data_IF_295630794333
#
_entry.id   IF_295630794333
#
_cell.length_a   1.000
_cell.length_b   1.000
_cell.length_c   1.000
_cell.angle_alpha   90.00
_cell.angle_beta   90.00
_cell.angle_gamma   90.00
#
_symmetry.space_group_name_H-M   'P 1'
#
loop_
_entity.id
_entity.type
_entity.pdbx_description
1 polymer ?
#
# COMPACT_ATOMS: atom_id res chain seq x y z
N UNK A 1 20.89 6.22 -17.08
CA UNK A 1 20.02 5.20 -17.45
C UNK A 1 18.99 4.59 -16.22
N UNK A 2 17.79 4.60 -16.44
CA UNK A 2 17.19 3.58 -15.22
C UNK A 2 17.56 2.49 -14.64
N UNK A 3 17.56 2.28 -13.72
CA UNK A 3 18.19 0.54 -12.80
C UNK A 3 17.05 0.14 -12.76
N UNK A 4 17.55 -1.45 -13.35
CA UNK A 4 16.23 -2.02 -13.45
C UNK A 4 16.32 -3.00 -12.16
N UNK A 5 15.68 -3.79 -11.72
CA UNK A 5 15.75 -4.71 -10.12
C UNK A 5 14.72 -5.64 -10.08
N UNK A 6 15.29 -6.97 -9.94
CA UNK A 6 14.79 -7.80 -9.51
C UNK A 6 14.46 -7.77 -7.61
N UNK A 7 13.06 -7.64 -6.94
CA UNK A 7 12.99 -8.18 -5.94
C UNK A 7 12.99 -9.37 -5.39
N UNK A 8 13.44 -10.01 -4.43
CA UNK A 8 13.28 -10.96 -3.61
C UNK A 8 11.68 -11.22 -3.01
N UNK A 9 10.81 -12.47 -2.32
CA UNK A 9 10.00 -12.40 -2.08
C UNK A 9 9.77 -11.30 -1.03
N UNK A 10 11.31 -12.11 0.16
CA UNK A 10 11.09 -10.91 1.68
C UNK A 10 11.28 -9.63 1.41
N UNK A 11 11.43 -8.91 0.13
CA UNK A 11 11.39 -7.26 0.54
C UNK A 11 9.65 -7.10 0.86
N UNK A 12 9.25 -7.92 -0.28
CA UNK A 12 7.55 -7.46 0.17
C UNK A 12 6.58 -7.66 0.62
N UNK A 13 7.63 -8.88 1.65
CA UNK A 13 6.63 -9.43 2.56
C UNK A 13 7.37 -8.53 3.53
N UNK A 14 8.38 -7.66 4.12
CA UNK A 14 8.81 -7.11 4.84
C UNK A 14 7.61 -6.20 4.75
N UNK A 15 7.26 -5.13 3.89
CA UNK A 15 6.44 -4.25 3.66
C UNK A 15 4.90 -5.04 4.13
N UNK A 16 4.66 -6.06 3.25
CA UNK A 16 2.88 -6.33 3.65
C UNK A 16 2.95 -6.77 5.14
N UNK A 17 4.18 -7.67 6.24
CA UNK A 17 3.58 -7.72 7.69
C UNK A 17 4.73 -7.33 8.50
N UNK A 18 4.84 -5.82 8.13
CA UNK A 18 5.13 -4.91 8.93
C UNK A 18 6.74 -5.58 9.64
N UNK A 19 7.82 -6.13 9.25
CA UNK A 19 8.37 -7.10 9.99
C UNK A 19 9.84 -6.30 10.35
N UNK A 20 10.00 -6.10 11.69
CA UNK A 20 11.25 -5.13 11.83
C UNK A 20 12.37 -5.88 12.05
N UNK A 21 13.49 -5.70 12.20
CA UNK A 21 13.95 -4.09 11.51
C UNK A 21 13.84 -3.83 10.04
N UNK A 22 13.45 -5.25 8.83
CA UNK A 22 13.77 -4.63 7.77
C UNK A 22 12.52 -4.22 6.68
N UNK A 23 11.59 -3.64 7.06
CA UNK A 23 10.39 -3.03 6.79
C UNK A 23 10.89 -1.52 6.09
N UNK A 24 12.23 -0.69 7.23
CA UNK A 24 12.25 0.52 6.83
C UNK A 24 13.16 0.31 5.29
N UNK A 25 13.69 -0.57 5.60
CA UNK A 25 15.04 -0.98 3.78
C UNK A 25 14.10 -1.09 2.65
N UNK A 26 13.01 -1.56 2.96
CA UNK A 26 11.67 -2.49 1.95
C UNK A 26 11.27 -1.34 1.36
N UNK A 27 10.54 0.07 2.60
CA UNK A 27 9.75 0.50 2.21
C UNK A 27 10.83 2.03 1.18
N UNK A 28 12.24 1.93 1.28
CA UNK A 28 12.44 2.93 0.79
C UNK A 28 12.85 2.36 -0.74
N UNK A 29 13.01 1.22 -0.75
CA UNK A 29 13.41 0.39 -1.97
C UNK A 29 12.14 0.56 -2.91
N UNK A 30 10.82 0.38 -2.23
CA UNK A 30 9.57 0.51 -2.83
C UNK A 30 9.04 1.95 -3.38
N UNK A 31 9.30 3.11 -2.74
CA UNK A 31 9.53 4.44 -3.01
C UNK A 31 10.06 4.98 -4.22
N UNK A 32 11.78 3.97 -4.04
CA UNK A 32 12.52 4.22 -5.20
C UNK A 32 11.72 3.64 -6.73
N UNK A 33 11.06 2.41 -6.38
CA UNK A 33 10.57 1.49 -7.72
C UNK A 33 9.05 2.52 -8.14
N UNK A 34 8.44 2.72 -7.00
CA UNK A 34 7.22 3.66 -7.51
C UNK A 34 7.48 5.19 -8.28
N UNK A 35 8.43 5.89 -7.50
CA UNK A 35 8.77 7.42 -7.69
C UNK A 35 9.20 7.12 -9.04
N UNK A 36 9.78 6.00 -9.78
CA UNK A 36 10.81 5.33 -11.22
C UNK A 36 11.26 6.00 -11.52
N UNK A 37 12.25 5.78 -10.00
CA UNK A 37 13.78 6.57 -10.16
C UNK A 37 14.48 4.96 -10.25
N UNK A 38 14.32 3.88 -10.20
CA UNK A 38 14.21 2.92 -10.53
C UNK A 38 13.12 1.53 -11.04
N UNK A 39 13.36 0.73 -11.77
CA UNK A 39 12.45 -0.12 -12.26
C UNK A 39 12.31 -1.67 -11.60
N UNK A 40 11.18 -1.86 -11.00
CA UNK A 40 11.18 -3.21 -10.50
C UNK A 40 10.60 -4.15 -11.21
N UNK A 41 10.96 -5.95 -10.73
CA UNK A 41 10.74 -6.62 -11.29
C UNK A 41 10.17 -7.60 -10.45
N UNK A 42 9.19 -8.82 -10.63
CA UNK A 42 9.37 -9.87 -9.30
C UNK A 42 8.86 -11.19 -10.42
N UNK A 43 9.51 -12.22 -9.63
CA UNK A 43 8.88 -13.63 -10.42
C UNK A 43 7.67 -14.03 -10.19
N UNK A 44 7.10 -14.97 -10.95
CA UNK A 44 5.84 -15.56 -10.71
C UNK A 44 6.01 -16.33 -9.17
N UNK A 45 6.84 -16.82 -9.12
CA UNK A 45 6.99 -17.70 -8.20
C UNK A 45 7.19 -16.68 -6.11
N UNK A 46 7.90 -15.52 -6.54
CA UNK A 46 7.69 -14.65 -5.89
C UNK A 46 6.34 -13.72 -5.43
N UNK A 47 5.31 -14.11 -6.40
CA UNK A 47 3.61 -13.63 -6.60
C UNK A 47 3.06 -14.62 -5.75
N UNK A 48 3.64 -16.45 -6.22
CA UNK A 48 2.81 -17.33 -5.48
C UNK A 48 3.18 -17.22 -3.79
N UNK A 49 4.17 -17.03 -4.01
CA UNK A 49 4.27 -17.18 -1.78
C UNK A 49 3.35 -15.95 -1.20
N UNK A 50 3.67 -14.87 -1.71
CA UNK A 50 2.54 -13.41 -1.24
C UNK A 50 1.59 -13.92 -1.24
N UNK A 51 0.51 -14.69 -1.88
CA UNK A 51 -0.57 -14.80 -2.50
C UNK A 51 -0.82 -15.89 -1.05
N UNK A 52 0.33 -17.21 -1.10
CA UNK A 52 0.07 -18.15 0.19
C UNK A 52 0.34 -17.62 1.58
N UNK A 53 0.93 -16.22 1.71
CA UNK A 53 1.49 -15.89 2.76
C UNK A 53 -0.13 -15.01 3.41
N UNK A 54 -0.81 -13.67 1.95
CA UNK A 54 -1.93 -13.58 2.25
C UNK A 54 -3.05 -14.37 2.95
N UNK A 55 -3.03 -15.36 2.02
CA UNK A 55 -4.08 -16.06 2.02
C UNK A 55 -4.42 -17.09 3.76
N UNK A 56 -2.78 -17.63 4.76
CA UNK A 56 -2.65 -17.60 5.60
C UNK A 56 -3.40 -16.97 6.75
N UNK A 57 -2.98 -15.69 6.71
CA UNK A 57 -3.03 -14.33 7.33
C UNK A 57 -4.25 -13.38 7.24
N UNK A 58 -5.15 -13.52 6.30
CA UNK A 58 -5.95 -12.39 5.65
C UNK A 58 -7.00 -13.29 5.26
N UNK A 59 -6.94 -14.66 4.45
CA UNK A 59 -7.75 -15.12 4.16
C UNK A 59 -7.91 -14.68 2.15
N UNK A 60 -8.32 -15.28 1.05
CA UNK A 60 -8.37 -15.26 -0.61
C UNK A 60 -8.50 -14.39 -0.77
N UNK A 61 -9.33 -13.49 -0.15
CA UNK A 61 -9.28 -12.09 -0.46
C UNK A 61 -8.18 -10.95 -0.85
N UNK A 62 -8.06 -11.21 0.74
CA UNK A 62 -6.45 -10.13 0.77
C UNK A 62 -5.32 -10.72 0.44
N UNK A 63 -5.14 -11.81 -0.42
CA UNK A 63 -4.20 -12.43 -1.07
C UNK A 63 -3.76 -12.09 -2.26
N UNK A 64 -5.25 -11.84 -3.02
CA UNK A 64 -5.90 -11.35 -4.10
C UNK A 64 -5.03 -9.90 -4.38
N UNK A 65 -6.15 -9.31 -2.88
CA UNK A 65 -5.65 -7.84 -2.99
C UNK A 65 -4.21 -7.29 -3.27
N UNK A 66 -3.65 -8.15 -2.57
CA UNK A 66 -2.04 -8.10 -2.34
C UNK A 66 -1.25 -8.06 -3.96
N UNK A 67 -1.57 -9.05 -4.50
CA UNK A 67 -1.59 -9.66 -6.10
C UNK A 67 -1.67 -8.57 -6.89
N UNK A 68 -2.45 -7.58 -6.82
CA UNK A 68 -3.35 -6.55 -8.08
C UNK A 68 -2.77 -5.54 -7.12
N UNK A 69 -2.22 -5.39 -5.65
CA UNK A 69 -1.26 -4.37 -5.71
C UNK A 69 0.08 -4.01 -6.03
N UNK A 70 0.83 -5.11 -6.24
CA UNK A 70 2.03 -5.57 -6.75
C UNK A 70 1.75 -5.45 -7.98
N UNK A 71 1.21 -5.96 -8.79
CA UNK A 71 1.29 -5.64 -10.08
C UNK A 71 1.16 -4.03 -10.40
N UNK A 72 0.60 -3.53 -9.82
CA UNK A 72 0.44 -1.60 -9.76
C UNK A 72 1.80 -1.04 -9.97
N UNK A 73 2.70 -1.58 -9.96
CA UNK A 73 3.84 -0.81 -9.15
C UNK A 73 5.13 -1.42 -9.89
N UNK A 74 5.01 -2.93 -9.82
CA UNK A 74 6.02 -3.74 -10.34
C UNK A 74 6.06 -4.72 -11.33
N UNK A 75 6.89 -4.98 -12.27
CA UNK A 75 6.54 -5.79 -12.89
C UNK A 75 6.99 -7.44 -12.71
N UNK A 76 6.16 -8.50 -14.07
CA UNK A 76 6.09 -9.35 -13.86
C UNK A 76 7.13 -10.56 -15.15
N UNK A 77 8.10 -10.80 -14.13
CA UNK A 77 8.83 -11.30 -15.59
C UNK A 77 8.13 -12.70 -15.54
N UNK A 78 8.53 -12.59 -17.34
CA UNK A 78 8.27 -13.87 -17.87
C UNK A 78 8.63 -15.03 -17.66
N UNK A 79 8.06 -16.05 -17.24
CA UNK A 79 8.66 -17.28 -17.55
C UNK A 79 8.05 -18.30 -17.73
N UNK A 80 9.00 -18.67 -19.21
CA UNK A 80 8.70 -19.51 -20.60
C UNK A 80 9.79 -20.56 -20.64
N UNK A 81 9.70 -21.39 -21.39
CA UNK A 81 10.68 -22.75 -21.69
C UNK A 81 11.67 -22.52 -21.68
N UNK A 82 12.41 -21.22 -22.24
CA UNK A 82 13.84 -20.61 -22.52
C UNK A 82 14.14 -20.19 -20.80
N UNK A 83 13.32 -19.54 -20.03
CA UNK A 83 14.24 -19.15 -18.83
C UNK A 83 14.13 -20.93 -18.23
N UNK A 84 13.21 -21.59 -18.36
CA UNK A 84 13.32 -22.75 -17.40
C UNK A 84 14.86 -23.51 -18.12
N UNK A 85 15.00 -23.55 -19.58
CA UNK A 85 15.98 -24.31 -20.22
C UNK A 85 17.59 -23.32 -19.58
N UNK A 86 17.43 -22.03 -19.13
CA UNK A 86 18.63 -21.34 -18.69
C UNK A 86 18.54 -22.30 -17.45
N UNK A 87 17.75 -21.47 -16.68
CA UNK A 87 17.66 -22.17 -15.15
C UNK A 87 17.79 -23.19 -14.82
N UNK A 88 17.34 -24.29 -15.98
CA UNK A 88 18.12 -25.86 -15.51
C UNK A 88 19.42 -26.39 -15.96
N UNK A 89 20.04 -25.17 -16.67
CA UNK A 89 21.56 -25.14 -17.16
C UNK A 89 22.72 -24.81 -16.20
N UNK A 90 22.03 -24.19 -15.00
CA UNK A 90 22.99 -23.37 -13.52
C UNK A 90 22.97 -24.85 -12.37
N UNK A 91 22.31 -25.87 -13.25
CA UNK A 91 22.34 -27.20 -11.92
C UNK A 91 22.40 -27.14 -10.50
N UNK A 92 21.81 -25.63 -10.07
CA UNK A 92 21.72 -25.14 -8.81
C UNK A 92 20.23 -26.19 -8.23
N UNK A 93 20.47 -25.60 -6.78
CA UNK A 93 20.13 -27.05 -6.30
C UNK A 93 18.38 -25.77 -5.70
N UNK A 94 18.49 -25.15 -5.59
CA UNK A 94 17.07 -24.27 -5.22
C UNK A 94 16.40 -23.68 -6.58
N UNK A 95 15.27 -24.10 -6.79
CA UNK A 95 14.47 -23.91 -8.46
C UNK A 95 14.54 -22.63 -8.38
N UNK A 96 13.49 -21.60 -7.05
CA UNK A 96 13.57 -20.23 -7.03
C UNK A 96 14.46 -19.45 -7.20
N UNK A 97 16.00 -19.47 -6.86
CA UNK A 97 17.18 -18.83 -7.43
C UNK A 97 17.68 -19.29 -8.37
N UNK A 98 17.12 -19.98 -9.40
CA UNK A 98 17.55 -20.79 -10.78
C UNK A 98 17.10 -19.95 -11.24
N UNK A 99 15.47 -19.34 -11.24
CA UNK A 99 14.54 -19.02 -12.07
C UNK A 99 14.72 -17.81 -11.95
N UNK A 100 15.08 -16.67 -10.48
CA UNK A 100 15.60 -15.58 -10.47
C UNK A 100 16.86 -15.09 -11.54
N UNK A 101 17.94 -16.02 -11.28
CA UNK A 101 18.82 -15.41 -11.77
C UNK A 101 18.66 -15.78 -13.25
N UNK A 102 17.92 -16.62 -14.25
CA UNK A 102 17.87 -16.42 -15.27
C UNK A 102 17.19 -15.60 -15.91
N UNK A 103 15.76 -15.36 -15.21
CA UNK A 103 15.35 -13.69 -15.34
C UNK A 103 15.85 -12.64 -15.27
N UNK A 104 16.65 -12.30 -14.34
CA UNK A 104 17.85 -11.40 -14.29
C UNK A 104 18.59 -11.03 -15.06
N UNK A 105 19.07 -12.33 -15.92
CA UNK A 105 20.59 -12.55 -17.01
C UNK A 105 19.39 -11.98 -18.20
N UNK A 106 18.34 -12.88 -18.63
CA UNK A 106 17.04 -12.63 -19.68
C UNK A 106 16.71 -11.71 -20.07
N UNK A 107 16.28 -10.79 -19.01
CA UNK A 107 15.94 -9.19 -18.72
C UNK A 107 17.38 -8.40 -18.66
N UNK A 108 18.26 -8.56 -18.74
CA UNK A 108 19.43 -7.87 -18.50
C UNK A 108 18.91 -6.62 -17.52
N UNK A 109 18.60 -7.28 -16.44
CA UNK A 109 18.19 -6.20 -15.28
C UNK A 109 19.58 -6.30 -14.70
N UNK A 110 19.67 -4.96 -13.44
CA UNK A 110 21.14 -4.29 -13.20
C UNK A 110 21.58 -5.05 -11.50
N UNK A 111 20.03 -5.22 -10.88
CA UNK A 111 20.45 -5.96 -9.52
C UNK A 111 19.37 -6.62 -9.17
N UNK A 112 19.81 -7.42 -8.66
CA UNK A 112 18.83 -8.52 -7.94
C UNK A 112 19.02 -8.42 -6.17
N UNK A 113 17.91 -7.83 -5.28
CA UNK A 113 17.81 -7.32 -4.19
C UNK A 113 17.45 -8.40 -3.32
N UNK A 114 18.19 -9.55 -2.68
CA UNK A 114 17.81 -10.23 -1.62
C UNK A 114 18.22 -9.82 -0.25
N UNK A 115 17.36 -10.56 0.54
CA UNK A 115 17.53 -10.59 2.44
C UNK A 115 18.56 -11.91 1.93
N UNK A 116 18.57 -13.08 1.15
CA UNK A 116 19.61 -13.95 1.34
C UNK A 116 20.87 -14.21 0.56
N UNK A 117 21.58 -13.03 1.09
CA UNK A 117 22.09 -12.49 0.23
C UNK A 117 23.58 -13.43 -0.19
N UNK A 118 23.91 -14.14 1.37
CA UNK A 118 25.06 -15.41 1.00
C UNK A 118 24.82 -16.32 -0.05
N UNK A 119 23.99 -16.67 0.06
CA UNK A 119 22.87 -17.69 -0.56
C UNK A 119 22.70 -17.28 -2.02
N UNK A 120 22.41 -16.26 -2.25
CA UNK A 120 21.91 -16.13 -3.71
C UNK A 120 23.27 -15.96 -4.68
N UNK A 121 24.34 -15.02 -3.71
CA UNK A 121 26.05 -14.64 -4.41
C UNK A 121 26.67 -16.00 -4.35
N UNK A 122 26.15 -16.86 -3.18
CA UNK A 122 27.24 -18.11 -3.79
C UNK A 122 26.55 -19.29 -4.49
N UNK A 123 25.57 -18.95 -5.11
CA UNK A 123 24.81 -19.69 -5.92
C UNK A 123 25.05 -19.12 -7.76
N UNK A 124 25.56 -17.49 -8.19
CA UNK A 124 25.92 -17.01 -8.55
C UNK A 124 27.14 -17.36 -8.73
N UNK A 125 27.93 -17.52 -7.81
CA UNK A 125 29.50 -17.71 -8.25
C UNK A 125 29.70 -18.84 -8.68
N UNK A 126 28.93 -20.29 -8.38
CA UNK A 126 28.42 -21.38 -9.12
C UNK A 126 28.70 -21.07 -10.76
N UNK A 127 27.99 -20.62 -10.93
CA UNK A 127 27.76 -20.50 -12.38
C UNK A 127 28.81 -20.36 -13.45
N UNK A 128 29.04 -20.34 -14.36
CA UNK A 128 30.45 -19.42 -15.47
C UNK A 128 30.24 -18.03 -15.51
N UNK A 129 31.59 -17.73 -16.04
CA UNK A 129 31.69 -15.96 -15.78
C UNK A 129 31.13 -15.09 -16.43
N UNK A 130 30.33 -15.95 -17.78
CA UNK A 130 29.66 -15.27 -19.14
C UNK A 130 28.01 -15.06 -18.18
N UNK A 131 27.89 -15.26 -17.17
CA UNK A 131 26.55 -14.98 -16.39
C UNK A 131 26.62 -14.03 -15.32
N UNK A 132 27.65 -14.07 -14.85
CA UNK A 132 28.27 -13.16 -13.62
C UNK A 132 28.56 -11.55 -14.02
N UNK A 133 28.62 -11.10 -15.28
CA UNK A 133 28.80 -9.97 -15.94
C UNK A 133 27.45 -8.78 -15.87
N UNK A 134 26.57 -9.85 -16.24
CA UNK A 134 24.96 -9.06 -16.23
C UNK A 134 24.00 -8.11 -15.33
N UNK A 135 24.49 -8.45 -13.92
CA UNK A 135 23.68 -8.00 -13.18
C UNK A 135 24.56 -8.60 -11.57
N UNK A 136 24.19 -7.66 -10.61
CA UNK A 136 24.40 -7.59 -9.53
C UNK A 136 23.42 -8.76 -8.54
N UNK A 137 24.14 -9.32 -7.72
CA UNK A 137 23.33 -9.40 -6.51
C UNK A 137 23.44 -8.71 -4.94
N UNK A 138 22.53 -8.08 -4.38
CA UNK A 138 22.99 -7.29 -3.16
C UNK A 138 21.83 -7.21 -2.41
N UNK A 139 22.33 -7.01 -0.97
CA UNK A 139 21.10 -6.95 0.39
C UNK A 139 20.92 -5.07 0.12
N UNK A 140 19.77 -5.18 0.95
CA UNK A 140 18.51 -3.85 0.69
C UNK A 140 19.28 -2.54 0.99
N UNK A 141 19.99 -2.77 1.94
CA UNK A 141 20.98 -1.66 2.58
C UNK A 141 22.09 -1.16 1.79
N UNK A 142 22.83 -1.91 1.02
CA UNK A 142 24.28 -2.53 0.61
C UNK A 142 23.36 -1.61 -1.21
N UNK A 143 22.40 -2.08 -1.87
CA UNK A 143 21.72 -1.36 -3.09
C UNK A 143 21.68 0.02 -2.47
N UNK A 144 20.59 0.68 -1.36
CA UNK A 144 20.69 2.04 -1.09
C UNK A 144 22.23 2.71 -1.27
N UNK A 145 22.47 2.26 -0.29
CA UNK A 145 24.05 2.78 -0.54
C UNK A 145 24.48 3.07 -1.87
N UNK A 146 24.62 1.88 -2.41
CA UNK A 146 25.03 2.41 -4.16
C UNK A 146 24.45 3.34 -4.78
N UNK A 147 22.94 3.30 -4.55
CA UNK A 147 22.12 4.33 -5.50
C UNK A 147 22.25 5.81 -5.10
N UNK A 148 22.52 6.16 -3.69
CA UNK A 148 23.08 6.76 -2.93
C UNK A 148 24.24 7.76 -2.46
N UNK A 149 25.47 7.34 -3.51
CA UNK A 149 26.98 7.41 -3.57
C UNK A 149 27.74 8.37 -2.11
N UNK A 150 26.93 9.85 -2.25
CA UNK A 150 27.28 10.67 -1.42
C UNK A 150 27.25 10.57 -0.16
N UNK A 151 26.36 9.34 0.12
CA UNK A 151 26.04 9.21 1.61
C UNK A 151 26.39 7.61 2.30
N UNK A 152 27.92 7.01 1.60
CA UNK A 152 28.36 5.65 1.64
C UNK A 152 28.94 5.48 3.24
N UNK A 153 29.48 6.86 4.00
CA UNK A 153 29.89 6.83 5.44
C UNK A 153 29.08 6.70 6.36
N UNK A 154 27.67 7.20 6.12
CA UNK A 154 26.33 7.05 7.60
C UNK A 154 25.56 5.46 6.92
N UNK A 155 25.35 4.95 7.53
CA UNK A 155 24.07 3.94 7.74
C UNK A 155 23.12 5.00 7.46
N UNK A 156 22.64 4.83 5.92
CA UNK A 156 21.61 5.57 5.10
C UNK A 156 20.17 6.19 6.06
N UNK A 157 19.77 5.10 6.89
CA UNK A 157 18.84 5.41 7.58
C UNK A 157 19.24 6.50 8.89
N UNK A 158 19.87 6.54 9.07
CA UNK A 158 20.89 7.28 10.15
C UNK A 158 21.65 8.56 9.33
N UNK A 159 21.17 8.84 8.36
CA UNK A 159 21.98 9.91 7.30
C UNK A 159 20.60 11.43 7.49
N UNK A 160 21.43 12.88 7.68
CA UNK A 160 20.62 13.61 7.40
C UNK A 160 19.47 13.69 6.46
N UNK A 161 19.91 13.45 4.94
CA UNK A 161 19.29 13.18 4.32
C UNK A 161 18.18 12.24 3.97
N UNK A 162 18.34 11.47 4.73
CA UNK A 162 16.79 10.36 4.77
C UNK A 162 16.01 10.89 5.55
N UNK A 163 16.47 11.41 6.37
CA UNK A 163 15.25 12.46 7.20
C UNK A 163 15.07 13.27 6.75
N UNK A 164 15.50 14.06 6.35
CA UNK A 164 15.42 15.14 5.12
C UNK A 164 13.69 14.94 3.92
N UNK A 165 14.24 13.66 3.32
CA UNK A 165 13.33 12.89 1.98
C UNK A 165 11.93 12.61 2.98
N UNK A 166 11.90 12.19 4.15
CA UNK A 166 10.89 11.90 5.41
C UNK A 166 10.06 12.89 5.64
N UNK A 167 10.73 14.19 6.10
CA UNK A 167 10.43 14.91 6.04
C UNK A 167 9.22 15.65 5.26
N UNK A 168 10.32 16.02 3.75
CA UNK A 168 9.00 16.63 2.46
C UNK A 168 7.90 15.60 2.42
N UNK A 169 8.26 14.67 2.79
CA UNK A 169 6.97 13.18 2.16
C UNK A 169 6.07 13.67 3.66
N UNK A 170 6.19 14.03 4.87
CA UNK A 170 5.51 14.25 6.04
C UNK A 170 4.47 15.19 5.70
N UNK A 171 5.59 16.55 5.53
CA UNK A 171 4.73 17.86 5.30
C UNK A 171 3.77 17.83 3.78
N UNK A 172 4.30 16.68 2.95
CA UNK A 172 3.23 16.90 2.39
C UNK A 172 1.78 16.18 2.36
N UNK A 173 2.00 14.94 3.41
CA UNK A 173 0.70 14.31 3.72
C UNK A 173 0.41 15.20 4.35
N UNK A 174 0.72 15.82 5.32
CA UNK A 174 0.14 16.95 6.10
C UNK A 174 -0.64 18.07 5.32
N UNK A 175 -0.29 18.39 4.46
CA UNK A 175 -0.72 19.54 3.75
C UNK A 175 -2.54 18.89 3.13
N UNK A 176 -1.95 17.52 2.94
CA UNK A 176 -3.01 16.55 2.23
C UNK A 176 -4.27 16.80 3.60
N UNK A 177 -4.16 15.82 4.48
CA UNK A 177 -4.66 15.96 5.64
C UNK A 177 -5.42 17.05 6.26
N UNK A 178 -4.63 18.10 6.26
CA UNK A 178 -5.22 19.43 6.59
C UNK A 178 -6.12 19.72 5.58
N UNK A 179 -5.85 19.63 4.35
CA UNK A 179 -6.96 19.90 2.97
C UNK A 179 -8.51 19.02 3.35
N UNK A 180 -8.58 17.66 3.39
CA UNK A 180 -9.42 17.17 3.68
C UNK A 180 -10.00 17.21 5.05
N UNK A 181 -9.65 17.94 5.98
CA UNK A 181 -9.97 18.28 7.01
C UNK A 181 -11.01 19.44 7.19
N UNK A 182 -10.15 20.71 6.48
CA UNK A 182 -10.70 21.82 6.14
C UNK A 182 -12.16 21.87 5.00
N UNK A 183 -12.29 20.40 4.83
CA UNK A 183 -12.95 19.93 3.63
C UNK A 183 -14.28 19.12 4.03
N UNK A 184 -13.90 18.58 5.36
CA UNK A 184 -15.13 18.12 6.11
C UNK A 184 -16.53 18.10 6.16
N UNK A 185 -16.96 19.30 6.32
CA UNK A 185 -18.16 19.56 6.41
C UNK A 185 -18.45 19.84 4.85
N UNK A 186 -18.11 20.30 4.11
CA UNK A 186 -18.60 19.94 2.69
C UNK A 186 -18.88 18.24 1.98
N UNK A 187 -17.99 17.69 2.15
CA UNK A 187 -17.53 16.45 2.28
C UNK A 187 -18.81 15.47 2.77
N UNK A 188 -19.24 15.73 4.12
CA UNK A 188 -20.16 14.79 4.86
C UNK A 188 -21.84 15.56 4.50
N UNK A 189 -21.77 17.10 4.76
CA UNK A 189 -22.76 17.84 4.13
C UNK A 189 -23.70 16.87 2.76
N UNK A 190 -22.31 16.93 1.85
CA UNK A 190 -22.59 16.67 0.29
C UNK A 190 -23.51 15.33 0.32
N UNK A 191 -22.59 14.25 0.91
CA UNK A 191 -22.96 12.78 1.33
C UNK A 191 -24.12 12.53 2.18
N UNK A 192 -24.94 13.54 3.15
CA UNK A 192 -26.18 13.60 3.66
C UNK A 192 -27.19 13.60 2.71
N UNK A 193 -26.74 14.89 1.94
CA UNK A 193 -27.94 15.50 0.72
C UNK A 193 -28.22 14.28 0.11
N UNK A 194 -27.19 13.63 -0.45
CA UNK A 194 -26.76 12.54 -1.68
C UNK A 194 -28.05 11.48 -1.09
N UNK A 195 -27.74 11.56 -0.16
CA UNK A 195 -28.36 10.24 1.18
C UNK A 195 -29.85 10.20 1.31
N UNK A 196 -30.17 11.41 1.60
CA UNK A 196 -31.49 12.00 1.14
C UNK A 196 -32.41 11.94 0.21
N UNK A 197 -31.79 12.23 -0.52
CA UNK A 197 -32.21 12.13 -2.33
C UNK A 197 -32.26 10.81 -2.78
N UNK A 198 -31.84 9.97 -2.45
CA UNK A 198 -31.68 8.63 -2.94
C UNK A 198 -32.30 7.45 -2.59
N UNK A 199 -32.93 7.65 -1.19
CA UNK A 199 -34.03 6.47 -0.38
C UNK A 199 -35.31 7.31 -0.52
N UNK A 200 -36.11 6.66 -1.20
CA UNK A 200 -37.34 6.98 -1.80
C UNK A 200 -38.23 7.53 -0.12
N UNK A 201 -38.84 8.72 -0.58
CA UNK A 201 -39.88 9.02 0.49
C UNK A 201 -40.12 8.24 1.58
N UNK A 202 -40.74 6.90 1.28
CA UNK A 202 -41.48 5.45 1.60
C UNK A 202 -40.98 5.08 2.09
N UNK A 203 -39.41 4.90 2.77
CA UNK A 203 -38.50 3.94 3.82
C UNK A 203 -38.23 4.95 5.14
N UNK A 204 -39.17 6.21 4.63
CA UNK A 204 -38.77 7.57 5.66
C UNK A 204 -40.08 6.24 6.80
N UNK A 205 -39.64 5.76 8.03
CA UNK A 205 -40.08 5.32 9.08
C UNK A 205 -39.97 6.40 10.43
N UNK A 206 -39.09 7.41 9.40
CA UNK A 206 -38.88 8.66 10.53
C UNK A 206 -39.90 9.94 10.16
N UNK A 207 -41.00 9.73 9.96
CA UNK A 207 -41.92 10.59 9.26
C UNK A 207 -43.10 11.05 10.60
N UNK A 208 -42.96 10.29 11.79
CA UNK A 208 -43.23 10.71 12.98
C UNK A 208 -42.42 11.90 13.52
N UNK A 209 -43.03 12.97 13.90
CA UNK A 209 -42.35 13.93 14.14
C UNK A 209 -41.47 14.36 15.84
N UNK A 210 -40.44 15.07 15.53
CA UNK A 210 -39.51 14.58 16.77
C UNK A 210 -38.10 14.48 16.64
N UNK A 211 -38.08 13.26 15.97
CA UNK A 211 -37.14 12.76 16.01
C UNK A 211 -36.23 12.14 14.65
N UNK A 212 -36.32 13.33 13.61
CA UNK A 212 -35.60 12.84 12.71
C UNK A 212 -34.62 14.06 12.24
N UNK A 213 -34.45 15.16 13.21
CA UNK A 213 -33.21 16.28 12.97
C UNK A 213 -32.34 15.49 13.81
N UNK A 214 -32.44 14.70 15.18
CA UNK A 214 -31.11 14.09 16.08
C UNK A 214 -30.52 12.98 15.53
N UNK A 215 -32.01 12.01 14.54
CA UNK A 215 -30.66 10.95 13.98
C UNK A 215 -30.21 11.25 12.47
N UNK A 216 -30.56 12.36 11.76
CA UNK A 216 -29.36 13.35 10.55
C UNK A 216 -28.19 13.75 11.58
N UNK A 217 -28.58 14.62 12.49
CA UNK A 217 -27.12 15.16 13.60
C UNK A 217 -26.33 14.08 13.94
N UNK A 218 -26.83 12.66 14.80
CA UNK A 218 -26.41 11.68 14.89
C UNK A 218 -25.09 10.84 13.56
N UNK A 219 -26.44 10.89 12.75
CA UNK A 219 -25.74 10.27 11.48
C UNK A 219 -24.35 11.13 11.16
N UNK A 220 -24.43 12.30 10.79
CA UNK A 220 -23.65 13.69 10.53
C UNK A 220 -22.05 13.11 11.30
N UNK A 221 -22.60 13.34 12.92
CA UNK A 221 -21.55 12.85 13.85
C UNK A 221 -20.95 11.99 13.33
N UNK A 222 -21.47 10.55 13.26
CA UNK A 222 -20.38 9.29 13.29
C UNK A 222 -19.89 9.52 11.87
N UNK A 223 -20.59 9.78 11.01
CA UNK A 223 -19.64 10.30 9.73
C UNK A 223 -18.42 11.20 9.80
N UNK A 224 -18.25 12.33 10.42
CA UNK A 224 -17.17 12.90 11.14
C UNK A 224 -16.39 12.43 11.97
N UNK A 225 -16.64 11.31 12.95
CA UNK A 225 -15.57 10.73 13.65
C UNK A 225 -15.00 9.30 12.60
N UNK A 226 -15.96 8.58 11.55
CA UNK A 226 -15.06 7.74 10.88
C UNK A 226 -13.98 8.72 9.98
N UNK A 227 -14.18 9.68 9.52
CA UNK A 227 -13.41 10.41 8.76
C UNK A 227 -12.57 10.53 9.56
N UNK A 228 -12.15 11.26 10.68
CA UNK A 228 -11.40 11.95 11.50
C UNK A 228 -10.55 10.59 12.15
N UNK A 229 -10.95 9.44 12.19
CA UNK A 229 -10.25 8.24 12.53
C UNK A 229 -9.20 7.80 11.45
N UNK A 230 -9.73 7.81 9.89
CA UNK A 230 -9.21 7.69 8.71
C UNK A 230 -8.12 8.51 8.62
N UNK A 231 -8.29 10.14 8.91
CA UNK A 231 -7.18 10.29 9.03
C UNK A 231 -6.29 10.76 9.61
N UNK A 232 -6.18 10.06 11.14
CA UNK A 232 -5.69 9.56 11.85
C UNK A 232 -4.37 8.82 11.64
N UNK A 233 -5.31 7.83 11.09
CA UNK A 233 -4.31 6.57 10.49
C UNK A 233 -3.71 6.81 9.45
N UNK A 234 -3.94 7.27 8.78
CA UNK A 234 -3.23 7.97 7.55
C UNK A 234 -2.27 8.90 7.59
N UNK A 235 -2.15 9.60 9.04
CA UNK A 235 -1.15 10.44 9.64
C UNK A 235 -0.09 9.41 10.40
N UNK A 236 -0.72 8.40 10.76
CA UNK A 236 0.16 7.57 11.73
C UNK A 236 0.85 6.72 10.88
N UNK A 237 0.59 6.44 9.47
CA UNK A 237 0.58 5.25 8.47
C UNK A 237 0.42 4.07 9.31
N UNK A 238 -0.70 3.93 9.28
CA UNK A 238 -0.90 2.57 9.82
C UNK A 238 -0.88 1.34 8.71
N UNK A 239 -0.37 0.50 8.14
CA UNK A 239 -0.11 -0.09 6.96
C UNK A 239 -1.86 -0.73 7.10
N UNK A 240 -2.21 -1.29 8.48
CA UNK A 240 -3.74 -1.78 8.54
C UNK A 240 -4.44 -1.31 9.88
N UNK A 241 -5.91 -1.01 9.44
CA UNK A 241 -6.50 -0.96 10.92
C UNK A 241 -6.73 -1.97 11.82
N UNK A 242 -6.12 -2.40 12.66
CA UNK A 242 -6.40 -3.48 13.44
C UNK A 242 -8.03 -3.39 13.94
N UNK A 243 -8.87 -4.60 14.55
CA UNK A 243 -9.96 -4.43 14.73
C UNK A 243 -9.98 -3.77 15.92
N UNK A 244 -9.27 -3.49 17.31
CA UNK A 244 -9.32 -3.07 18.24
C UNK A 244 -9.80 -1.45 17.97
N UNK A 245 -8.97 -0.60 16.94
CA UNK A 245 -8.98 0.87 16.36
C UNK A 245 -9.91 0.88 15.69
N UNK A 246 -10.53 -0.22 14.98
CA UNK A 246 -12.06 0.17 14.46
C UNK A 246 -13.50 -0.23 15.17
N UNK A 247 -13.29 -0.92 16.40
CA UNK A 247 -14.08 -0.95 17.31
C UNK A 247 -13.97 0.43 18.61
N UNK A 248 -13.18 0.78 18.63
CA UNK A 248 -12.54 2.22 19.48
C UNK A 248 -13.41 3.04 18.76
N UNK A 249 -13.26 3.09 16.97
CA UNK A 249 -13.91 4.16 16.83
C UNK A 249 -15.66 4.07 16.81
N UNK A 250 -16.17 2.46 16.51
CA UNK A 250 -17.38 2.37 16.46
C UNK A 250 -17.75 2.60 17.72
N UNK A 251 -17.37 2.24 18.81
CA UNK A 251 -18.50 2.23 19.95
C UNK A 251 -17.99 4.00 20.21
N UNK A 252 -17.62 5.14 19.35
CA UNK A 252 -17.98 6.49 19.83
C UNK A 252 -18.80 6.53 18.92
N UNK A 253 -19.36 5.63 18.22
CA UNK A 253 -20.42 6.12 17.27
C UNK A 253 -22.22 6.07 17.45
N UNK A 254 -22.95 6.84 17.50
CA UNK A 254 -24.04 7.13 18.27
C UNK A 254 -25.29 6.07 17.54
N UNK A 255 -25.33 6.54 16.51
CA UNK A 255 -26.60 6.14 14.78
C UNK A 255 -26.41 4.29 14.89
N UNK A 256 -25.27 3.44 15.14
CA UNK A 256 -25.33 2.20 14.63
C UNK A 256 -26.58 1.07 15.46
N UNK A 257 -27.07 1.90 16.31
CA UNK A 257 -28.27 1.03 16.78
C UNK A 257 -29.60 1.27 16.24
N UNK A 258 -29.36 2.56 15.13
CA UNK A 258 -30.59 3.43 14.64
C UNK A 258 -30.61 3.55 12.83
N UNK A 259 -29.31 3.69 12.85
CA UNK A 259 -29.48 3.82 10.78
C UNK A 259 -28.34 2.99 10.31
N UNK A 260 -27.50 1.91 10.67
CA UNK A 260 -26.24 1.42 10.54
C UNK A 260 -26.33 1.09 8.67
N UNK A 261 -27.27 1.09 8.45
CA UNK A 261 -27.46 1.09 7.11
C UNK A 261 -27.40 2.18 6.11
N UNK A 262 -28.13 3.60 6.70
CA UNK A 262 -27.71 4.74 6.04
C UNK A 262 -26.21 5.50 5.85
N UNK A 263 -25.59 4.75 7.77
CA UNK A 263 -24.01 5.13 7.95
C UNK A 263 -23.03 4.54 6.53
N UNK A 264 -23.49 3.00 6.26
CA UNK A 264 -22.76 2.80 5.20
C UNK A 264 -22.90 3.13 3.75
N UNK A 265 -23.40 3.52 3.36
CA UNK A 265 -24.17 4.52 2.13
C UNK A 265 -23.63 5.99 2.17
N UNK A 266 -23.81 6.79 3.67
CA UNK A 266 -22.69 7.94 3.54
C UNK A 266 -21.54 7.74 3.53
N UNK A 267 -20.96 6.57 4.26
CA UNK A 267 -19.45 6.38 4.35
C UNK A 267 -19.37 6.00 2.80
N UNK A 268 -19.70 5.69 1.98
CA UNK A 268 -19.42 4.91 0.75
C UNK A 268 -19.45 6.40 -0.16
N UNK A 269 -20.61 7.28 -0.12
CA UNK A 269 -20.24 8.85 -0.78
C UNK A 269 -19.37 9.26 -0.15
N UNK A 270 -18.77 9.64 0.86
CA UNK A 270 -17.73 10.07 1.64
C UNK A 270 -16.48 9.83 1.40
N UNK A 271 -16.24 8.14 1.01
CA UNK A 271 -15.24 7.89 0.08
C UNK A 271 -15.17 8.57 -1.04
N UNK A 272 -15.73 8.34 -2.00
CA UNK A 272 -15.45 9.16 -3.40
C UNK A 272 -15.22 10.57 -2.73
N UNK A 273 -15.75 11.05 -2.46
CA UNK A 273 -16.07 12.49 -2.74
C UNK A 273 -14.40 13.07 -1.94
N UNK A 274 -14.35 12.26 -0.79
CA UNK A 274 -12.92 12.47 -0.14
C UNK A 274 -11.74 12.06 -1.29
N UNK A 275 -12.09 10.61 -1.70
CA UNK A 275 -11.11 10.39 -3.17
C UNK A 275 -10.59 11.55 -4.38
N UNK A 276 -11.78 12.17 -4.94
CA UNK A 276 -12.11 13.24 -5.48
C UNK A 276 -11.29 14.33 -5.30
N UNK A 277 -11.96 15.00 -3.95
CA UNK A 277 -11.08 16.39 -3.53
C UNK A 277 -9.31 16.29 -3.53
N UNK A 278 -9.40 14.49 -2.84
CA UNK A 278 -7.52 14.51 -2.85
C UNK A 278 -7.07 14.52 -4.17
N UNK A 279 -7.94 13.85 -5.26
CA UNK A 279 -7.33 13.99 -6.90
C UNK A 279 -7.21 15.15 -7.05
N UNK A 280 -7.82 16.60 -6.94
CA UNK A 280 -8.12 17.96 -7.07
C UNK A 280 -6.78 18.46 -6.53
N UNK A 281 -6.43 17.86 -5.22
CA UNK A 281 -5.60 18.40 -4.47
C UNK A 281 -4.59 18.60 -5.25
N UNK A 282 -4.19 17.66 -5.48
CA UNK A 282 -2.57 16.81 -5.82
C UNK A 282 -2.45 17.57 -7.30
N UNK A 283 -3.58 17.41 -7.62
CA UNK A 283 -3.70 18.03 -9.71
C UNK A 283 -3.27 19.50 -9.17
N UNK A 284 -3.50 20.42 -8.55
CA UNK A 284 -3.47 21.51 -7.96
C UNK A 284 -1.79 21.84 -7.18
N UNK A 285 -1.23 21.88 -6.93
CA UNK A 285 0.17 21.61 -6.10
C UNK A 285 1.25 20.45 -7.14
N UNK A 286 1.77 21.48 -7.84
CA UNK A 286 3.16 20.77 -8.72
C UNK A 286 4.27 20.53 -7.26
N UNK A 287 4.64 19.69 -7.32
CA UNK A 287 5.70 18.78 -6.56
C UNK A 287 5.39 17.04 -6.02
N UNK A 288 3.52 16.89 -5.57
CA UNK A 288 3.59 16.07 -5.31
C UNK A 288 3.61 14.78 -6.30
N UNK A 289 4.46 13.78 -5.99
CA UNK A 289 5.06 12.54 -6.59
C UNK A 289 4.09 11.82 -6.77
N UNK A 290 3.13 11.06 -7.85
CA UNK A 290 2.05 10.92 -8.26
C UNK A 290 2.09 9.36 -7.86
N UNK A 291 3.24 8.98 -6.92
CA UNK A 291 3.36 7.58 -6.45
C UNK A 291 2.53 7.90 -4.62
N UNK A 292 3.15 8.52 -3.95
CA UNK A 292 2.46 8.95 -2.97
C UNK A 292 1.73 9.40 -2.93
N UNK A 293 0.78 10.08 -3.98
CA UNK A 293 -0.51 9.98 -4.01
C UNK A 293 -1.44 8.91 -4.32
N UNK A 294 -0.76 8.15 -4.99
CA UNK A 294 -1.67 6.50 -5.03
C UNK A 294 -1.54 5.37 -3.44
N UNK A 295 -0.30 5.73 -2.83
CA UNK A 295 0.01 5.13 -1.84
C UNK A 295 -1.26 6.14 -0.61
N UNK A 296 -0.85 7.04 -0.93
CA UNK A 296 -2.20 8.05 0.08
C UNK A 296 -3.50 7.73 -0.19
N UNK A 297 -4.22 7.79 -1.42
CA UNK A 297 -4.98 7.07 -1.91
C UNK A 297 -5.75 5.73 -1.82
N UNK A 298 -4.97 4.99 -1.80
CA UNK A 298 -4.69 3.57 -1.39
C UNK A 298 -5.08 3.12 -0.25
N UNK A 299 -4.34 4.22 0.87
CA UNK A 299 -4.32 3.88 1.88
C UNK A 299 -5.80 4.52 2.21
N UNK A 300 -5.98 5.42 2.01
CA UNK A 300 -7.82 6.04 2.12
C UNK A 300 -9.09 5.10 2.19
N UNK A 301 -8.64 4.35 0.72
CA UNK A 301 -9.48 3.82 0.10
C UNK A 301 -9.78 2.57 0.84
N UNK A 302 -8.59 1.39 1.25
CA UNK A 302 -8.21 0.83 2.16
C UNK A 302 -9.45 0.91 3.72
N UNK A 303 -9.06 1.75 4.74
CA UNK A 303 -9.29 2.46 5.80
C UNK A 303 -11.09 2.46 5.73
N UNK A 304 -11.34 3.52 4.11
CA UNK A 304 -13.08 3.65 4.48
C UNK A 304 -13.59 2.33 3.90
N UNK A 305 -12.95 1.46 3.21
CA UNK A 305 -13.57 -0.08 3.17
C UNK A 305 -13.46 -1.15 4.20
N UNK A 306 -12.20 -0.68 4.81
CA UNK A 306 -11.96 -1.70 6.35
C UNK A 306 -13.62 -1.49 7.32
N UNK A 307 -13.89 -0.28 7.58
CA UNK A 307 -14.58 0.56 8.38
C UNK A 307 -16.15 0.20 7.69
N UNK A 308 -16.25 0.08 6.04
CA UNK A 308 -17.50 -0.20 5.55
C UNK A 308 -17.69 -2.02 5.53
N UNK A 309 -17.32 -2.95 5.69
CA UNK A 309 -16.93 -4.17 5.52
C UNK A 309 -17.36 -4.26 7.22
N UNK A 310 -16.64 -3.95 8.06
CA UNK A 310 -16.94 -3.86 9.77
C UNK A 310 -18.08 -3.68 9.86
N UNK A 311 -18.48 -2.69 9.61
CA UNK A 311 -20.03 -2.03 9.71
C UNK A 311 -21.40 -2.92 8.85
N UNK A 312 -20.72 -3.81 7.87
CA UNK A 312 -21.78 -4.53 7.02
C UNK A 312 -21.53 -5.87 7.73
N UNK A 313 -20.19 -6.89 8.23
CA UNK A 313 -20.20 -8.00 8.59
C UNK A 313 -20.71 -7.99 10.06
N UNK A 314 -20.93 -6.82 11.06
CA UNK A 314 -21.71 -7.25 12.06
C UNK A 314 -23.32 -7.39 12.27
N UNK A 315 -23.38 -8.87 11.39
CA UNK A 315 -24.75 -9.32 11.81
C UNK A 315 -24.49 -9.89 13.50
N UNK A 316 -24.89 -9.23 14.46
CA UNK A 316 -25.07 -10.12 15.83
C UNK A 316 -26.06 -9.23 16.46
#
# INVERSE_FOLDING_TARGET
>A
MIRRVLLDDDIILDILLDRDPFVQVSVEICNLIESKKIEGYVTPITLNKIFNVGKQNGGVEIAWQAIAEIRTILKVCIVDDKILAIANSYQLKDFEISIQLACAKSLQLDYIITRKFEYAQSSLQKLPDSYKEFFSVVNPSSFLLSFFPNHANHDFFNSIEFYLLRLQENTKRLEIILYITNKKDILVNSSLNYLLESIPIQLIEIQNQINSENKIAALKLDMYTILRYILYAILLEKLVLDNEYINRCLKECNSLSICRQALIIGLQQTKELTLQITSKFVNEHIGFPAVNYNILVNGLTRYFDQFIITLTSEIL
#
